data_IF_688893511185
#
_entry.id   IF_688893511185
#
_cell.length_a   1.000
_cell.length_b   1.000
_cell.length_c   1.000
_cell.angle_alpha   90.00
_cell.angle_beta   90.00
_cell.angle_gamma   90.00
#
_symmetry.space_group_name_H-M   'P 1'
#
loop_
_entity.id
_entity.type
_entity.pdbx_description
1 polymer ?
#
# COMPACT_ATOMS: atom_id res chain seq x y z
N UNK A 1 -8.63 20.07 -0.30
CA UNK A 1 -8.08 19.20 -1.04
C UNK A 1 -8.94 17.63 -1.69
N UNK A 2 -9.93 17.86 -1.97
CA UNK A 2 -10.19 17.28 -3.06
C UNK A 2 -10.59 18.66 -4.12
N UNK A 3 -9.26 19.07 -5.14
CA UNK A 3 -9.72 19.64 -5.74
C UNK A 3 -9.17 18.79 -7.05
N UNK A 4 -9.46 19.32 -8.07
CA UNK A 4 -9.56 18.34 -9.56
C UNK A 4 -7.54 17.95 -9.89
N UNK A 5 -6.95 19.08 -9.92
CA UNK A 5 -5.17 18.55 -9.61
C UNK A 5 -4.72 17.62 -8.74
N UNK A 6 -5.65 17.49 -7.18
CA UNK A 6 -4.78 16.11 -6.10
C UNK A 6 -5.86 14.91 -7.08
N UNK A 7 -6.87 15.29 -7.68
CA UNK A 7 -7.23 13.80 -7.53
C UNK A 7 -7.00 12.99 -8.54
N UNK A 8 -6.51 13.96 -9.90
CA UNK A 8 -5.38 13.66 -10.79
C UNK A 8 -4.43 13.00 -10.42
N UNK A 9 -3.33 13.89 -9.78
CA UNK A 9 -1.89 12.73 -8.89
C UNK A 9 -2.51 11.84 -8.02
N UNK A 10 -3.62 11.76 -7.33
CA UNK A 10 -3.56 10.70 -6.50
C UNK A 10 -4.09 9.40 -7.51
N UNK A 11 -4.85 9.51 -8.67
CA UNK A 11 -5.37 8.50 -9.65
C UNK A 11 -4.08 8.08 -10.41
N UNK A 12 -3.19 8.91 -10.79
CA UNK A 12 -1.36 8.95 -11.37
C UNK A 12 -0.98 7.40 -10.60
N UNK A 13 -0.83 8.03 -8.93
CA UNK A 13 -0.18 7.95 -8.31
C UNK A 13 -1.03 5.80 -7.90
N UNK A 14 -2.33 5.72 -7.63
CA UNK A 14 -2.99 4.87 -7.50
C UNK A 14 -2.49 3.72 -8.97
N UNK A 15 -3.02 4.36 -10.11
CA UNK A 15 -2.73 3.62 -11.24
C UNK A 15 -0.64 3.03 -11.14
N UNK A 16 -0.02 4.11 -10.82
CA UNK A 16 1.12 3.51 -11.24
C UNK A 16 1.35 2.49 -9.76
N UNK A 17 0.59 2.46 -8.88
CA UNK A 17 0.90 1.18 -8.02
C UNK A 17 0.33 -0.13 -8.17
N UNK A 18 -0.83 0.26 -8.74
CA UNK A 18 -1.12 -0.90 -9.48
C UNK A 18 -0.61 -1.30 -10.59
N UNK A 19 0.00 -0.84 -11.21
CA UNK A 19 0.46 -1.71 -12.69
C UNK A 19 1.95 -2.05 -11.83
N UNK A 20 2.86 -0.95 -11.23
CA UNK A 20 3.73 -1.71 -11.00
C UNK A 20 3.50 -3.23 -9.54
N UNK A 21 2.50 -3.29 -8.97
CA UNK A 21 2.62 -4.13 -7.98
C UNK A 21 1.76 -5.47 -8.67
N UNK A 22 0.86 -5.34 -9.88
CA UNK A 22 0.04 -6.25 -10.85
C UNK A 22 1.44 -7.40 -11.67
N UNK A 23 2.20 -7.24 -11.90
CA UNK A 23 2.81 -8.68 -12.18
C UNK A 23 3.52 -9.46 -11.26
N UNK A 24 3.48 -8.60 -10.04
CA UNK A 24 3.83 -10.36 -8.70
C UNK A 24 2.25 -10.81 -8.65
N UNK A 25 1.07 -10.87 -9.59
CA UNK A 25 0.22 -11.78 -9.36
C UNK A 25 -0.21 -12.27 -10.44
N UNK A 26 -0.28 -11.68 -11.92
CA UNK A 26 -0.33 -12.03 -13.22
C UNK A 26 0.34 -11.50 -14.09
N UNK A 27 1.85 -11.51 -13.74
CA UNK A 27 2.31 -10.82 -14.65
C UNK A 27 3.87 -12.20 -15.49
N UNK A 28 4.92 -11.38 -16.28
CA UNK A 28 6.01 -12.14 -16.71
C UNK A 28 6.81 -12.62 -15.49
N UNK A 29 7.25 -14.02 -15.06
CA UNK A 29 8.07 -14.01 -14.61
C UNK A 29 9.47 -12.95 -14.25
N UNK A 30 10.20 -12.61 -15.42
CA UNK A 30 10.88 -11.41 -14.75
C UNK A 30 10.84 -10.43 -14.46
N UNK A 31 9.16 -9.58 -14.27
CA UNK A 31 9.00 -8.73 -13.57
C UNK A 31 8.48 -9.09 -12.01
N UNK A 32 8.70 -10.37 -11.98
CA UNK A 32 7.94 -10.89 -10.48
C UNK A 32 8.59 -10.79 -9.77
N UNK A 33 10.27 -11.07 -9.37
CA UNK A 33 11.07 -10.03 -8.00
C UNK A 33 10.75 -8.56 -8.30
N UNK A 34 10.85 -7.85 -8.84
CA UNK A 34 10.43 -6.25 -8.67
C UNK A 34 9.28 -6.15 -7.93
N UNK A 35 7.80 -6.53 -9.22
CA UNK A 35 6.71 -6.49 -8.41
C UNK A 35 6.71 -6.36 -6.67
N UNK A 36 7.50 -8.02 -6.74
CA UNK A 36 7.44 -8.52 -5.08
C UNK A 36 7.81 -7.56 -4.54
N UNK A 37 8.57 -6.70 -4.68
CA UNK A 37 9.58 -5.87 -3.51
C UNK A 37 8.23 -4.60 -3.29
N UNK A 38 7.98 -4.04 -4.25
CA UNK A 38 6.59 -2.79 -4.57
C UNK A 38 5.67 -3.25 -3.64
N UNK A 39 4.67 -4.74 -3.51
CA UNK A 39 3.94 -5.40 -2.82
C UNK A 39 4.19 -5.75 -1.15
N UNK A 40 5.47 -6.11 -0.81
CA UNK A 40 6.09 -5.93 0.26
C UNK A 40 6.51 -5.13 1.19
N UNK A 41 6.64 -3.88 0.61
CA UNK A 41 6.25 -2.79 1.48
C UNK A 41 4.71 -2.69 2.30
N UNK A 42 3.86 -2.53 1.27
CA UNK A 42 2.13 -2.70 2.44
C UNK A 42 2.19 -3.69 3.56
N UNK A 43 2.41 -4.95 2.91
CA UNK A 43 2.56 -6.38 3.38
C UNK A 43 3.47 -6.14 5.31
N UNK A 44 4.37 -5.32 4.85
CA UNK A 44 5.51 -5.13 6.24
C UNK A 44 4.69 -4.13 7.00
N UNK A 45 4.08 -3.13 6.52
CA UNK A 45 3.20 -2.23 7.11
C UNK A 45 2.32 -2.66 8.15
N UNK A 46 1.56 -3.98 7.85
CA UNK A 46 0.76 -4.85 8.28
C UNK A 46 1.13 -5.39 9.85
N UNK A 47 2.58 -5.83 9.60
CA UNK A 47 3.49 -6.51 11.09
C UNK A 47 3.64 -5.31 12.04
N UNK A 48 4.25 -4.07 11.40
CA UNK A 48 4.43 -2.91 12.38
C UNK A 48 3.12 -2.37 13.00
N UNK A 49 1.92 -2.48 12.26
CA UNK A 49 1.01 -2.01 12.84
C UNK A 49 0.68 -2.81 13.75
N UNK A 50 0.48 -4.30 13.73
CA UNK A 50 0.43 -5.27 14.69
C UNK A 50 1.39 -5.34 15.44
N UNK A 51 2.37 -4.61 16.15
CA UNK A 51 3.44 -4.93 17.19
C UNK A 51 3.32 -3.54 17.62
N UNK A 52 2.52 -2.56 16.81
CA UNK A 52 1.45 -1.27 17.47
C UNK A 52 0.98 -1.46 18.23
N UNK A 53 0.36 -2.80 18.52
CA UNK A 53 -1.13 -2.91 18.98
C UNK A 53 -2.21 -2.89 18.57
N UNK A 54 -2.11 -3.00 17.34
CA UNK A 54 -3.61 -2.99 16.21
C UNK A 54 -4.21 -4.68 16.44
N UNK A 55 -4.68 -4.95 17.00
CA UNK A 55 -5.41 -6.03 17.24
C UNK A 55 -6.58 -6.78 15.57
N UNK A 56 -5.91 -8.02 15.05
CA UNK A 56 -6.61 -8.66 14.20
C UNK A 56 -6.01 -8.61 12.19
N UNK A 57 -4.93 -7.65 12.50
CA UNK A 57 -4.40 -7.31 11.35
C UNK A 57 -3.57 -8.57 10.55
N UNK A 58 -3.25 -9.75 11.41
CA UNK A 58 -2.57 -10.98 11.11
C UNK A 58 -3.45 -11.93 11.39
N UNK A 59 -3.35 -13.13 10.68
CA UNK A 59 -3.47 -14.50 11.25
C UNK A 59 -2.93 -15.21 12.80
N UNK A 60 -3.48 -16.04 13.24
CA UNK A 60 -3.48 -15.89 14.46
C UNK A 60 -2.27 -15.17 15.44
N UNK A 61 -3.11 -13.60 15.37
CA UNK A 61 -2.28 -12.61 16.26
C UNK A 61 -0.97 -12.59 16.03
N UNK A 62 -0.30 -12.92 15.00
CA UNK A 62 1.41 -12.58 14.71
C UNK A 62 2.17 -13.95 14.75
N UNK A 63 1.12 -14.99 15.29
CA UNK A 63 2.09 -16.11 15.86
C UNK A 63 2.37 -17.24 15.06
N UNK A 64 2.78 -17.04 13.85
CA UNK A 64 3.01 -17.75 12.61
C UNK A 64 4.61 -18.26 12.60
N UNK A 65 5.27 -19.51 12.05
CA UNK A 65 6.09 -19.83 12.23
C UNK A 65 7.60 -19.06 12.46
N UNK A 66 7.80 -18.43 10.99
CA UNK A 66 8.84 -17.37 10.71
C UNK A 66 8.48 -15.87 11.48
N UNK A 67 7.40 -15.76 12.22
CA UNK A 67 7.16 -14.43 12.15
C UNK A 67 6.38 -13.54 11.42
N UNK A 68 6.43 -13.99 9.96
CA UNK A 68 5.86 -13.72 9.01
C UNK A 68 4.20 -14.30 8.79
N UNK A 69 3.03 -13.85 9.29
CA UNK A 69 2.04 -14.15 9.37
C UNK A 69 1.35 -13.47 8.22
N UNK A 70 0.22 -14.59 7.45
CA UNK A 70 -0.75 -14.15 6.57
C UNK A 70 -1.46 -13.13 7.26
N UNK A 71 -2.05 -11.91 6.41
CA UNK A 71 -3.04 -10.90 6.47
C UNK A 71 -4.46 -11.27 6.45
N UNK A 72 -5.05 -10.74 7.70
CA UNK A 72 -6.69 -11.14 8.09
C UNK A 72 -7.48 -10.75 6.75
N UNK A 73 -8.19 -10.55 6.16
CA UNK A 73 -9.42 -10.11 5.99
C UNK A 73 -9.41 -8.45 6.29
N UNK A 74 -9.51 -8.47 7.70
CA UNK A 74 -9.63 -7.04 8.17
C UNK A 74 -7.88 -6.16 8.12
N UNK A 75 -7.04 -7.19 7.94
CA UNK A 75 -5.60 -6.46 7.50
C UNK A 75 -5.49 -6.35 6.13
N UNK A 76 -6.19 -6.52 5.02
CA UNK A 76 -5.80 -6.25 3.98
C UNK A 76 -6.92 -5.45 3.56
N UNK A 77 -8.20 -4.97 4.00
CA UNK A 77 -8.75 -3.61 4.25
C UNK A 77 -8.01 -2.57 4.91
N UNK A 78 -7.80 -2.29 5.81
CA UNK A 78 -6.35 -1.93 6.85
C UNK A 78 -5.26 -1.18 5.68
N UNK A 79 -5.17 -2.35 5.56
CA UNK A 79 -3.48 -2.00 4.56
C UNK A 79 -3.58 -0.96 3.76
N UNK A 80 -5.01 -1.46 2.34
CA UNK A 80 -5.42 -0.30 1.59
C UNK A 80 -5.84 0.56 1.80
N UNK A 81 -6.84 1.07 2.48
CA UNK A 81 -7.14 2.40 3.39
C UNK A 81 -6.03 3.26 3.81
N UNK A 82 -4.64 2.24 4.42
CA UNK A 82 -3.85 3.29 4.94
C UNK A 82 -2.79 3.61 3.62
N UNK A 83 -2.65 2.52 2.93
CA UNK A 83 -1.89 3.44 1.55
C UNK A 83 -2.63 4.09 0.62
N UNK A 84 -3.78 4.19 0.44
CA UNK A 84 -4.68 5.03 -0.08
C UNK A 84 -4.74 6.40 0.41
N UNK A 85 -4.84 6.33 1.73
CA UNK A 85 -4.46 7.20 2.52
C UNK A 85 -2.98 8.26 2.28
N UNK A 86 -2.12 7.24 2.59
CA UNK A 86 -0.59 8.13 2.31
C UNK A 86 -0.52 8.06 0.63
N UNK A 87 -0.67 7.20 -0.21
CA UNK A 87 -0.93 8.18 -1.64
C UNK A 87 -1.82 9.64 -1.92
N UNK A 88 -2.81 9.48 -1.46
CA UNK A 88 -3.53 10.67 -1.08
C UNK A 88 -2.84 12.14 -0.42
N UNK A 89 -2.25 11.83 0.81
CA UNK A 89 -1.58 13.09 1.13
C UNK A 89 -0.19 13.52 0.27
N UNK A 90 0.26 12.31 -0.18
CA UNK A 90 1.48 12.74 -1.12
C UNK A 90 0.42 13.28 -2.52
N UNK A 91 -0.41 12.73 -3.37
CA UNK A 91 -0.85 13.74 -3.88
C UNK A 91 -1.57 14.68 -4.14
N UNK A 92 -1.96 15.00 -2.50
CA UNK A 92 -2.23 16.32 -1.84
C UNK A 92 -1.03 17.27 -2.14
N UNK A 93 0.55 17.12 -0.92
CA UNK A 93 1.52 17.36 -1.04
C UNK A 93 1.91 18.25 -2.51
N UNK A 94 1.65 16.56 -3.71
CA UNK A 94 2.42 17.47 -5.14
C UNK A 94 1.48 18.52 -5.61
N UNK A 95 -0.03 18.33 -5.34
CA UNK A 95 -0.64 19.64 -5.90
C UNK A 95 -0.38 21.15 -4.99
N UNK A 96 -0.03 20.90 -4.09
CA UNK A 96 0.23 22.16 -3.45
C UNK A 96 1.86 22.45 -4.09
N UNK A 97 2.55 21.58 -3.70
CA UNK A 97 3.71 22.29 -4.52
C UNK A 97 3.67 22.80 -5.88
N UNK A 98 3.30 22.46 -6.78
CA UNK A 98 2.82 22.68 -8.47
C UNK A 98 2.22 23.31 -8.38
N UNK A 99 0.85 24.21 -7.49
CA UNK A 99 0.59 25.15 -7.20
C UNK A 99 1.02 26.62 -7.16
N UNK A 100 2.43 26.91 -7.04
CA UNK A 100 3.07 27.63 -6.41
C UNK A 100 3.82 28.70 -8.30
N UNK A 101 3.62 28.01 -9.24
CA UNK A 101 3.52 28.77 -10.56
C UNK A 101 2.50 29.16 -11.36
#
# INVERSE_FOLDING_TARGET
MLQARTLKFFALLVAAAVLLGLPAYVGPAFLEPVSAYVVFVPFMSLHLFHKLGIPGLLEHGGRCGWGLCDSTPFGYVFVVAFWLLVLWLAAWGLARLTAGD
#
